data_IF_097949880016
#
_entry.id   IF_097949880016
#
_cell.length_a   1.000
_cell.length_b   1.000
_cell.length_c   1.000
_cell.angle_alpha   90.00
_cell.angle_beta   90.00
_cell.angle_gamma   90.00
#
_symmetry.space_group_name_H-M   'P 1'
#
loop_
_entity.id
_entity.type
_entity.pdbx_description
1 polymer ?
#
# COMPACT_ATOMS: atom_id res chain seq x y z
N UNK A 1 -61.06 20.93 -29.54
CA UNK A 1 -60.28 19.96 -30.24
C UNK A 1 -59.67 21.32 -31.04
N UNK A 2 -58.22 21.63 -30.85
CA UNK A 2 -57.43 22.48 -31.95
C UNK A 2 -55.84 22.27 -30.83
N UNK A 3 -54.81 21.37 -31.03
CA UNK A 3 -53.63 21.24 -31.41
C UNK A 3 -52.75 22.27 -31.66
N UNK A 4 -51.90 22.87 -31.14
CA UNK A 4 -51.03 23.38 -31.88
C UNK A 4 -49.62 23.19 -31.82
N UNK A 5 -48.85 22.69 -32.23
CA UNK A 5 -47.33 23.27 -32.77
C UNK A 5 -45.96 22.22 -31.47
N UNK A 6 -45.58 21.46 -31.83
CA UNK A 6 -44.12 20.90 -31.90
C UNK A 6 -43.46 21.81 -32.03
N UNK A 7 -42.49 22.30 -31.30
CA UNK A 7 -41.05 22.54 -31.63
C UNK A 7 -40.65 22.14 -30.56
N UNK A 8 -39.14 21.75 -31.80
CA UNK A 8 -37.88 20.52 -31.63
C UNK A 8 -36.73 21.44 -31.10
N UNK A 9 -35.91 20.73 -30.18
CA UNK A 9 -34.84 21.11 -30.16
C UNK A 9 -33.64 22.04 -29.26
N UNK A 10 -32.68 21.84 -28.46
CA UNK A 10 -31.38 20.48 -28.69
C UNK A 10 -31.37 19.73 -27.19
N UNK A 11 -30.84 18.82 -27.39
CA UNK A 11 -30.58 18.04 -26.37
C UNK A 11 -29.00 18.88 -26.36
N UNK A 12 -28.71 19.28 -24.51
CA UNK A 12 -27.29 19.71 -23.83
C UNK A 12 -27.17 18.30 -23.13
N UNK A 13 -26.27 18.32 -24.39
CA UNK A 13 -25.55 17.15 -23.89
C UNK A 13 -24.13 17.79 -23.04
N UNK A 14 -24.74 17.44 -21.76
CA UNK A 14 -23.17 17.60 -20.44
C UNK A 14 -22.71 16.71 -20.47
N UNK A 15 -20.96 17.50 -21.15
CA UNK A 15 -19.79 16.74 -21.40
C UNK A 15 -19.67 15.95 -19.60
N UNK A 16 -19.63 14.97 -19.92
CA UNK A 16 -19.14 14.29 -18.20
C UNK A 16 -17.31 14.53 -18.51
N UNK A 17 -17.10 15.58 -18.31
CA UNK A 17 -15.78 16.03 -17.44
C UNK A 17 -15.34 14.69 -16.97
N UNK A 18 -14.59 13.38 -17.14
CA UNK A 18 -14.27 12.60 -16.47
C UNK A 18 -12.86 12.34 -15.60
N UNK A 19 -13.19 12.90 -14.59
CA UNK A 19 -11.74 13.49 -13.89
C UNK A 19 -11.41 11.61 -13.21
N UNK A 20 -10.65 11.57 -14.74
CA UNK A 20 -10.01 10.48 -14.04
C UNK A 20 -8.72 10.60 -12.98
N UNK A 21 -9.06 10.04 -12.02
CA UNK A 21 -7.89 10.09 -11.03
C UNK A 21 -6.55 9.85 -11.15
N UNK A 22 -5.46 10.21 -11.33
CA UNK A 22 -4.35 9.80 -11.50
C UNK A 22 -4.36 8.48 -11.00
N UNK A 23 -3.49 7.52 -11.94
CA UNK A 23 -3.04 6.41 -11.85
C UNK A 23 -1.91 6.30 -11.01
N UNK A 24 -1.82 6.18 -9.53
CA UNK A 24 -1.00 6.30 -8.70
C UNK A 24 -0.16 4.90 -9.39
N UNK A 25 1.09 5.06 -9.89
CA UNK A 25 2.21 3.98 -9.63
C UNK A 25 2.39 3.15 -8.85
N UNK A 26 2.27 1.80 -8.78
CA UNK A 26 2.14 1.10 -7.77
C UNK A 26 3.93 1.12 -7.84
N UNK A 27 4.56 2.41 -6.79
CA UNK A 27 6.43 2.28 -5.98
C UNK A 27 6.76 0.95 -5.48
N UNK A 28 7.48 0.13 -6.33
CA UNK A 28 7.73 -1.27 -5.58
C UNK A 28 8.81 -0.55 -4.64
N UNK A 29 8.49 -1.09 -3.49
CA UNK A 29 9.68 -0.88 -2.26
C UNK A 29 10.84 -1.27 -2.39
N UNK A 30 11.82 -0.22 -1.74
CA UNK A 30 13.49 -0.12 -2.28
C UNK A 30 13.90 -1.44 -1.02
N UNK A 31 14.16 -2.37 -2.00
CA UNK A 31 15.02 -3.83 -1.40
C UNK A 31 15.97 -4.16 -0.27
N UNK A 32 15.48 -4.59 1.05
CA UNK A 32 16.10 -4.70 1.63
C UNK A 32 15.96 -6.25 2.42
N UNK A 33 16.40 -6.82 3.41
CA UNK A 33 16.63 -7.56 4.02
C UNK A 33 16.05 -7.81 5.50
N UNK A 34 15.86 -9.08 6.31
CA UNK A 34 15.49 -9.15 7.65
C UNK A 34 16.87 -9.36 8.04
N UNK A 35 17.62 -8.13 9.03
CA UNK A 35 19.24 -8.77 9.27
C UNK A 35 18.86 -9.14 10.76
N UNK A 36 17.89 -9.24 11.38
CA UNK A 36 17.48 -10.07 12.76
C UNK A 36 17.15 -11.63 12.60
N UNK A 37 18.04 -12.79 13.36
CA UNK A 37 18.01 -13.93 13.37
C UNK A 37 16.48 -14.27 12.97
N UNK A 38 15.29 -13.39 13.87
CA UNK A 38 13.73 -13.85 14.10
C UNK A 38 12.99 -11.96 14.19
N UNK A 39 12.39 -12.62 13.12
CA UNK A 39 11.61 -11.19 13.28
C UNK A 39 10.24 -11.58 13.10
N UNK A 40 9.05 -11.46 13.97
CA UNK A 40 7.25 -11.45 13.87
C UNK A 40 7.30 -10.03 12.46
N UNK A 41 6.38 -11.31 11.73
CA UNK A 41 6.02 -10.35 10.68
C UNK A 41 4.34 -10.72 11.24
N UNK A 42 3.75 -8.98 10.66
CA UNK A 42 2.25 -9.33 11.16
C UNK A 42 0.97 -8.21 9.99
N UNK A 43 -0.53 -8.50 10.06
CA UNK A 43 -0.87 -7.90 8.67
C UNK A 43 -0.77 -6.60 8.75
N UNK A 44 -1.35 -6.34 10.80
CA UNK A 44 -1.95 -5.00 10.27
C UNK A 44 -0.96 -4.17 11.84
N UNK A 45 -0.69 -2.74 11.93
CA UNK A 45 -0.87 -1.98 13.27
C UNK A 45 -2.06 -1.25 13.61
N UNK A 46 -2.43 -1.51 14.33
CA UNK A 46 -3.27 -0.59 15.12
C UNK A 46 -3.10 0.95 16.38
N UNK A 47 -3.01 2.02 16.10
CA UNK A 47 -2.46 2.97 17.24
C UNK A 47 -2.53 2.97 18.32
N UNK A 48 -3.66 2.40 18.96
CA UNK A 48 -3.89 1.91 20.50
C UNK A 48 -3.49 0.87 20.91
N UNK A 49 -3.20 -0.11 20.17
CA UNK A 49 -2.94 -1.67 19.94
C UNK A 49 -1.60 -2.15 20.15
N UNK A 50 -1.05 -1.52 19.03
CA UNK A 50 0.09 -2.10 18.21
C UNK A 50 -0.48 -3.06 17.15
N UNK A 51 0.66 -3.77 17.28
CA UNK A 51 0.55 -4.96 15.99
C UNK A 51 -0.20 -5.82 16.40
N UNK A 52 -1.34 -6.36 15.04
CA UNK A 52 -1.56 -7.81 15.39
C UNK A 52 -1.97 -8.36 14.18
N UNK A 53 -2.47 -9.89 14.32
CA UNK A 53 -2.67 -10.55 13.06
C UNK A 53 -1.39 -11.61 12.83
N UNK A 54 -0.45 -11.90 13.66
CA UNK A 54 0.31 -12.54 13.26
C UNK A 54 0.77 -13.67 12.05
N UNK A 55 1.39 -13.19 10.72
CA UNK A 55 1.31 -13.90 9.66
C UNK A 55 2.16 -14.84 9.62
N UNK A 56 3.86 -14.57 9.98
CA UNK A 56 4.82 -15.42 10.00
C UNK A 56 5.29 -14.65 10.66
N UNK A 57 6.61 -15.73 11.40
CA UNK A 57 8.14 -15.70 11.44
C UNK A 57 8.63 -15.57 10.36
N UNK A 58 9.86 -14.26 10.09
CA UNK A 58 11.10 -14.18 9.09
C UNK A 58 12.27 -14.65 9.70
N UNK A 59 12.88 -14.84 9.29
CA UNK A 59 14.20 -15.31 9.24
C UNK A 59 15.57 -14.59 8.61
N UNK A 60 16.44 -14.17 9.67
CA UNK A 60 17.93 -13.73 8.20
C UNK A 60 17.94 -14.07 7.36
N UNK A 61 17.65 -12.85 6.27
CA UNK A 61 18.33 -12.84 5.18
C UNK A 61 16.73 -12.79 4.46
N UNK A 62 15.98 -13.32 4.82
CA UNK A 62 14.47 -13.23 4.01
C UNK A 62 14.52 -11.57 3.37
N UNK A 63 13.80 -11.91 2.23
CA UNK A 63 13.38 -11.22 1.44
C UNK A 63 12.45 -9.99 1.67
N UNK A 64 12.42 -8.48 2.02
CA UNK A 64 11.54 -7.54 2.06
C UNK A 64 11.91 -6.53 1.80
N UNK A 65 10.83 -5.08 1.82
CA UNK A 65 10.82 -4.02 1.16
C UNK A 65 10.37 -2.63 2.01
N UNK A 66 11.16 -2.23 2.24
CA UNK A 66 11.17 -0.80 3.22
C UNK A 66 11.50 0.32 1.85
N UNK A 67 10.83 1.47 1.93
CA UNK A 67 11.59 2.81 1.60
C UNK A 67 11.79 3.79 2.67
N UNK A 68 12.62 4.07 3.52
CA UNK A 68 12.41 5.13 4.77
C UNK A 68 12.08 6.30 3.91
N UNK A 69 11.19 6.96 4.78
CA UNK A 69 10.53 8.29 4.97
C UNK A 69 8.97 8.00 3.68
N UNK A 70 8.97 7.09 2.99
CA UNK A 70 7.40 6.95 2.03
C UNK A 70 6.84 5.81 2.89
N UNK A 71 7.20 5.02 3.46
CA UNK A 71 6.69 4.04 4.52
C UNK A 71 6.58 4.43 5.58
N UNK A 72 4.77 3.91 6.46
CA UNK A 72 4.77 4.38 7.47
C UNK A 72 5.77 3.62 8.56
N UNK A 73 6.00 4.75 10.04
CA UNK A 73 6.52 3.54 10.61
C UNK A 73 5.74 4.13 12.03
N UNK A 74 5.37 3.30 12.97
CA UNK A 74 4.35 3.51 14.04
C UNK A 74 5.57 2.38 15.41
N UNK A 75 5.81 3.64 16.03
CA UNK A 75 6.23 2.82 17.79
C UNK A 75 6.98 1.82 17.17
N UNK A 76 8.37 2.12 16.52
CA UNK A 76 9.12 1.11 15.90
C UNK A 76 8.56 -0.37 14.98
N UNK A 77 7.56 -0.01 14.58
CA UNK A 77 7.43 -1.01 13.40
C UNK A 77 6.93 -0.62 12.33
N UNK A 78 7.43 -0.71 11.04
CA UNK A 78 7.79 -0.33 9.56
C UNK A 78 6.99 -1.38 8.58
N UNK A 79 5.75 -0.57 8.44
CA UNK A 79 5.20 -1.17 7.11
C UNK A 79 6.03 -1.91 6.18
N UNK A 80 6.36 -2.79 5.85
CA UNK A 80 7.52 -3.64 5.48
C UNK A 80 6.83 -4.71 3.91
N UNK A 81 7.17 -4.80 2.66
CA UNK A 81 6.37 -5.97 1.63
C UNK A 81 7.26 -7.44 1.99
N UNK A 82 6.99 -8.26 2.54
CA UNK A 82 7.74 -9.43 2.08
C UNK A 82 7.22 -10.07 1.12
N UNK A 83 8.80 -9.63 0.23
CA UNK A 83 8.82 -10.84 -1.25
C UNK A 83 8.69 -12.04 -1.53
N UNK A 84 8.19 -13.08 -0.53
CA UNK A 84 8.58 -14.15 -0.38
C UNK A 84 6.93 -14.54 -1.07
N UNK A 85 6.16 -14.05 0.08
CA UNK A 85 4.40 -14.30 -0.19
C UNK A 85 3.70 -13.21 -1.25
N UNK A 86 5.02 -11.94 -1.57
CA UNK A 86 4.31 -11.00 -2.02
C UNK A 86 3.05 -9.80 -1.34
N UNK A 87 3.68 -9.54 -0.12
CA UNK A 87 2.57 -9.67 0.83
C UNK A 87 2.60 -8.08 1.35
N UNK A 88 1.81 -7.38 2.30
CA UNK A 88 2.13 -6.40 3.13
C UNK A 88 2.02 -6.57 4.41
N UNK A 89 2.62 -6.08 5.32
CA UNK A 89 2.78 -6.37 6.74
C UNK A 89 3.90 -5.27 7.87
N UNK A 90 3.69 -5.90 9.06
CA UNK A 90 4.33 -4.54 9.68
C UNK A 90 5.62 -5.95 10.54
N UNK A 91 6.80 -5.36 10.93
CA UNK A 91 7.97 -6.19 11.56
C UNK A 91 8.54 -4.94 12.19
N UNK A 92 9.04 -5.00 12.92
CA UNK A 92 10.26 -3.99 13.82
C UNK A 92 11.24 -3.65 12.88
N UNK A 93 11.51 -2.13 13.16
CA UNK A 93 12.34 -1.46 12.04
C UNK A 93 13.66 -1.78 11.91
N UNK A 94 14.08 -1.76 12.85
CA UNK A 94 15.59 -2.48 13.86
C UNK A 94 16.17 -3.86 13.09
N UNK A 95 14.69 -4.53 12.77
CA UNK A 95 15.34 -5.29 11.70
C UNK A 95 15.46 -5.74 10.32
N UNK A 96 14.99 -4.39 9.63
CA UNK A 96 15.14 -3.49 8.43
C UNK A 96 16.68 -2.93 8.01
N UNK A 97 17.22 -3.94 7.05
CA UNK A 97 18.81 -3.62 6.75
C UNK A 97 19.18 -4.41 5.21
N UNK A 98 20.55 -3.99 5.13
CA UNK A 98 20.69 -4.18 3.80
C UNK A 98 20.24 -3.95 2.82
N UNK A 99 19.84 -2.64 2.52
CA UNK A 99 19.35 -1.73 1.54
C UNK A 99 20.09 -2.02 0.18
N UNK A 100 19.44 -2.51 -0.72
CA UNK A 100 19.71 -2.35 -2.38
C UNK A 100 21.05 -3.68 -2.23
N UNK A 101 21.26 -4.65 -1.33
CA UNK A 101 21.97 -5.49 -1.17
C UNK A 101 21.38 -6.80 -2.06
N UNK A 102 20.45 -6.99 -2.68
CA UNK A 102 19.52 -8.27 -3.24
C UNK A 102 19.11 -7.45 -5.12
#
# INVERSE_FOLDING_TARGET
MRIPARIAAPLAVLGVLATASPAQAVVVPRHAVNICQSASFYDNYDSASGPHGLKRVLEYGNKIGHTPGAHPVYNGWAATFDFGPNDWGYMRIECIGGYDSW
#
